data_IF_389796040649
#
_entry.id   IF_389796040649
#
_cell.length_a   1.000
_cell.length_b   1.000
_cell.length_c   1.000
_cell.angle_alpha   90.00
_cell.angle_beta   90.00
_cell.angle_gamma   90.00
#
_symmetry.space_group_name_H-M   'P 1'
#
loop_
_entity.id
_entity.type
_entity.pdbx_description
1 polymer ?
#
# COMPACT_ATOMS: atom_id res chain seq x y z
N UNK A 1 28.46 -16.86 10.66
CA UNK A 1 27.44 -17.71 9.63
C UNK A 1 26.11 -17.74 10.08
N UNK A 2 24.87 -17.46 10.76
CA UNK A 2 23.51 -17.77 11.17
C UNK A 2 22.67 -17.35 10.20
N UNK A 3 22.78 -18.03 9.29
CA UNK A 3 21.76 -17.95 8.29
C UNK A 3 20.22 -18.79 9.24
N UNK A 4 19.76 -17.97 9.92
CA UNK A 4 18.18 -18.15 10.08
C UNK A 4 16.94 -18.40 9.09
N UNK A 5 17.17 -19.46 8.23
CA UNK A 5 16.19 -19.93 7.82
C UNK A 5 14.81 -19.88 8.16
N UNK A 6 14.24 -18.84 7.93
CA UNK A 6 12.73 -18.46 8.42
C UNK A 6 12.10 -20.24 7.78
N UNK A 7 12.05 -20.95 8.04
CA UNK A 7 10.76 -22.28 7.90
C UNK A 7 10.00 -21.80 7.33
N UNK A 8 9.45 -21.39 6.19
CA UNK A 8 8.01 -21.15 6.09
C UNK A 8 7.34 -22.21 6.65
N UNK A 9 6.66 -22.59 7.34
CA UNK A 9 5.49 -23.05 7.80
C UNK A 9 4.63 -23.83 6.45
N UNK A 10 4.12 -24.89 6.57
CA UNK A 10 3.46 -24.87 4.89
C UNK A 10 1.90 -24.67 5.85
N UNK A 11 1.82 -23.77 5.00
CA UNK A 11 0.36 -22.87 5.44
C UNK A 11 -0.86 -23.63 4.60
N UNK A 12 -1.26 -24.53 5.17
CA UNK A 12 -2.29 -25.53 4.70
C UNK A 12 -2.70 -24.97 3.49
N UNK A 13 -3.84 -25.81 2.83
CA UNK A 13 -4.75 -24.86 1.46
C UNK A 13 -5.68 -23.72 2.10
N UNK A 14 -5.71 -22.94 1.49
CA UNK A 14 -7.02 -21.87 1.79
C UNK A 14 -8.24 -22.66 1.88
N UNK A 15 -8.94 -22.24 2.94
CA UNK A 15 -10.46 -22.75 2.99
C UNK A 15 -11.15 -22.82 1.83
N UNK A 16 -11.86 -23.83 1.19
CA UNK A 16 -12.90 -23.46 0.03
C UNK A 16 -13.67 -22.25 -0.19
N UNK A 17 -13.99 -21.72 0.80
CA UNK A 17 -14.84 -20.89 0.61
C UNK A 17 -13.87 -19.19 0.20
N UNK A 18 -12.58 -19.49 0.08
CA UNK A 18 -11.53 -18.85 -1.00
C UNK A 18 -11.45 -18.85 -1.66
N UNK A 19 -11.11 -20.14 -2.47
CA UNK A 19 -11.87 -20.82 -3.62
C UNK A 19 -13.25 -20.45 -4.28
N UNK A 20 -14.08 -20.45 -3.67
CA UNK A 20 -15.36 -20.55 -4.37
C UNK A 20 -15.48 -19.07 -4.55
N UNK A 21 -14.99 -17.82 -4.20
CA UNK A 21 -15.25 -16.59 -4.57
C UNK A 21 -14.19 -16.47 -5.78
N UNK A 22 -14.00 -17.47 -6.61
CA UNK A 22 -13.34 -16.81 -8.02
C UNK A 22 -13.79 -18.10 -8.73
N UNK A 23 -15.00 -18.58 -8.52
CA UNK A 23 -16.18 -18.95 -9.87
C UNK A 23 -16.44 -18.19 -10.80
N UNK A 24 -16.44 -18.19 -11.90
CA UNK A 24 -16.74 -17.48 -12.86
C UNK A 24 -18.48 -16.40 -13.03
N UNK A 25 -18.71 -16.88 -11.88
CA UNK A 25 -20.24 -16.27 -11.72
C UNK A 25 -20.10 -14.90 -10.95
N UNK A 26 -18.71 -14.84 -10.71
CA UNK A 26 -18.81 -13.38 -9.27
C UNK A 26 -17.85 -12.21 -10.05
N UNK A 27 -18.91 -11.19 -10.12
CA UNK A 27 -18.52 -9.88 -10.77
C UNK A 27 -17.25 -9.01 -9.46
N UNK A 28 -16.78 -8.65 -9.87
CA UNK A 28 -15.93 -7.83 -8.67
C UNK A 28 -16.66 -6.81 -8.10
N UNK A 29 -16.06 -6.65 -6.81
CA UNK A 29 -17.20 -6.03 -5.97
C UNK A 29 -17.06 -4.53 -6.45
N UNK A 30 -15.71 -3.96 -7.26
CA UNK A 30 -15.11 -3.00 -7.56
C UNK A 30 -13.52 -3.34 -8.29
N UNK A 31 -13.03 -2.36 -8.97
CA UNK A 31 -11.86 -2.06 -9.62
C UNK A 31 -10.83 -1.31 -8.70
N UNK A 32 -9.17 -1.25 -8.84
CA UNK A 32 -8.40 -0.36 -9.00
C UNK A 32 -8.09 -0.10 -10.17
N UNK A 33 -8.38 0.93 -10.53
CA UNK A 33 -7.56 0.80 -12.21
C UNK A 33 -8.06 -0.48 -13.35
N UNK A 34 -7.55 -1.48 -13.59
CA UNK A 34 -7.44 -2.77 -14.26
C UNK A 34 -7.73 -3.98 -13.47
N UNK A 35 -7.63 -3.44 -11.98
CA UNK A 35 -7.07 -4.37 -11.16
C UNK A 35 -8.95 -4.69 -10.92
N UNK A 36 -9.36 -6.31 -11.22
CA UNK A 36 -10.18 -6.54 -10.48
C UNK A 36 -10.33 -6.71 -9.09
N UNK A 37 -10.88 -6.39 -8.20
CA UNK A 37 -11.24 -7.13 -6.38
C UNK A 37 -12.53 -7.34 -6.03
N UNK A 38 -12.48 -8.44 -5.62
CA UNK A 38 -13.46 -9.44 -5.48
C UNK A 38 -13.73 -9.53 -3.15
N UNK A 39 -14.88 -8.86 -3.39
CA UNK A 39 -15.06 -8.94 -1.55
C UNK A 39 -14.86 -7.22 -1.59
N UNK A 40 -15.51 -7.02 -0.09
CA UNK A 40 -15.92 -6.15 -0.07
C UNK A 40 -15.13 -5.58 1.67
N UNK A 41 -14.27 -6.45 2.27
CA UNK A 41 -13.54 -6.20 3.26
C UNK A 41 -12.14 -6.09 3.14
N UNK A 42 -11.31 -5.07 3.35
CA UNK A 42 -10.19 -4.70 3.46
C UNK A 42 -9.20 -4.58 4.83
N UNK A 43 -8.07 -5.01 4.91
CA UNK A 43 -7.34 -5.14 6.04
C UNK A 43 -6.72 -3.66 5.55
N UNK A 44 -6.85 -2.67 6.76
CA UNK A 44 -5.90 -1.37 6.85
C UNK A 44 -4.22 -1.99 6.86
N UNK A 45 -3.25 -1.18 6.37
CA UNK A 45 -1.94 -0.78 6.52
C UNK A 45 -1.90 -0.61 7.83
N UNK A 46 -1.22 -1.33 8.70
CA UNK A 46 -0.73 -1.09 10.20
C UNK A 46 0.69 -1.07 10.47
N UNK A 47 1.18 -0.49 11.02
CA UNK A 47 2.77 -0.16 11.02
C UNK A 47 2.97 -1.33 12.43
N UNK A 48 3.88 -1.95 12.11
CA UNK A 48 4.24 -2.74 13.51
C UNK A 48 3.29 -4.12 13.60
N UNK A 49 2.41 -4.26 12.89
CA UNK A 49 1.04 -4.93 13.14
C UNK A 49 0.48 -5.89 11.87
N UNK A 50 0.57 -5.73 10.88
CA UNK A 50 0.41 -5.88 9.61
C UNK A 50 1.52 -6.78 8.73
N UNK A 51 2.24 -7.51 9.26
CA UNK A 51 3.02 -8.09 9.20
C UNK A 51 2.80 -9.41 8.20
N UNK A 52 3.49 -10.24 7.10
CA UNK A 52 3.02 -11.01 6.09
C UNK A 52 2.08 -12.22 7.19
N UNK A 53 2.53 -12.87 8.12
CA UNK A 53 1.85 -13.66 8.59
C UNK A 53 0.35 -13.61 8.96
N UNK A 54 0.07 -12.11 9.57
CA UNK A 54 -0.73 -11.76 10.04
C UNK A 54 -1.89 -11.69 8.51
N UNK A 55 -1.41 -10.75 7.68
CA UNK A 55 -2.01 -10.59 6.01
C UNK A 55 -2.64 -11.62 5.53
N UNK A 56 -1.94 -13.32 6.08
CA UNK A 56 -2.14 -14.20 5.55
C UNK A 56 -3.14 -14.87 6.05
N UNK A 57 -3.28 -14.42 7.47
CA UNK A 57 -4.59 -14.99 8.25
C UNK A 57 -5.67 -14.29 7.52
N UNK A 58 -5.62 -12.99 7.64
CA UNK A 58 -6.91 -12.09 7.26
C UNK A 58 -7.34 -12.27 5.71
N UNK A 59 -6.26 -12.92 4.65
CA UNK A 59 -6.97 -13.07 3.49
C UNK A 59 -7.27 -14.40 3.27
N UNK A 60 -6.89 -15.39 4.48
CA UNK A 60 -7.87 -17.25 5.05
C UNK A 60 -9.10 -16.02 5.33
N UNK A 61 -9.54 -15.12 6.38
CA UNK A 61 -11.04 -15.05 6.74
C UNK A 61 -11.66 -13.70 5.66
N UNK A 62 -11.04 -13.60 4.54
CA UNK A 62 -12.05 -13.00 3.06
C UNK A 62 -11.46 -11.69 2.89
N UNK A 63 -10.56 -11.03 3.79
CA UNK A 63 -9.86 -9.79 3.51
C UNK A 63 -9.41 -10.07 1.51
N UNK A 64 -10.07 -9.00 1.17
CA UNK A 64 -10.16 -8.87 -0.45
C UNK A 64 -8.64 -8.41 -1.41
N UNK A 65 -8.19 -8.28 -0.28
CA UNK A 65 -6.72 -7.94 -0.70
C UNK A 65 -5.91 -7.35 0.18
N UNK A 66 -4.37 -7.51 0.27
CA UNK A 66 -3.40 -7.19 1.04
C UNK A 66 -2.49 -5.88 0.90
N UNK A 67 -2.36 -5.49 1.98
CA UNK A 67 -1.47 -3.97 2.00
C UNK A 67 -0.04 -4.10 2.89
N UNK A 68 1.21 -4.12 2.26
CA UNK A 68 1.71 -4.03 3.43
C UNK A 68 2.29 -3.18 4.73
N UNK A 69 2.52 -3.00 5.35
CA UNK A 69 3.21 -1.98 6.16
C UNK A 69 3.75 -0.81 5.49
N UNK A 70 3.81 0.40 5.87
CA UNK A 70 4.07 1.00 4.99
C UNK A 70 5.54 1.67 4.97
N UNK A 71 6.20 1.81 3.99
CA UNK A 71 8.21 2.21 3.41
C UNK A 71 7.96 3.39 3.59
N UNK A 72 8.51 3.55 4.54
CA UNK A 72 9.68 5.34 4.16
C UNK A 72 10.33 4.93 3.63
N UNK A 73 10.05 5.93 2.24
CA UNK A 73 11.01 5.88 1.08
C UNK A 73 12.66 6.53 1.32
N UNK A 74 12.55 7.62 2.13
CA UNK A 74 13.42 8.31 3.29
C UNK A 74 14.39 7.43 3.77
N UNK A 75 13.91 6.40 4.25
CA UNK A 75 15.18 4.70 5.32
C UNK A 75 15.34 4.01 3.90
N UNK A 76 14.86 3.75 3.13
CA UNK A 76 14.98 2.70 1.86
C UNK A 76 15.53 3.64 0.91
N UNK A 77 16.15 4.73 0.52
CA UNK A 77 16.70 5.15 -0.09
C UNK A 77 18.52 5.43 0.50
N UNK A 78 18.35 5.24 1.53
CA UNK A 78 19.37 5.23 2.54
C UNK A 78 20.07 3.85 3.22
N UNK A 79 19.25 3.13 3.57
CA UNK A 79 19.57 1.89 4.00
C UNK A 79 18.48 0.49 3.24
N UNK A 80 18.84 0.25 2.26
CA UNK A 80 17.97 -0.74 1.04
C UNK A 80 17.40 -1.83 2.23
N UNK A 81 18.13 -2.02 2.48
CA UNK A 81 18.43 -3.77 3.40
C UNK A 81 17.23 -3.77 4.72
N UNK A 82 17.40 -2.29 5.06
CA UNK A 82 16.62 -2.21 6.48
C UNK A 82 15.14 -2.43 6.70
N UNK A 83 14.48 -2.66 5.66
CA UNK A 83 12.65 -3.11 5.56
C UNK A 83 12.32 -3.95 4.89
N UNK A 84 13.59 -5.14 4.20
CA UNK A 84 13.36 -6.22 3.46
C UNK A 84 12.05 -7.17 3.92
N UNK A 85 11.34 -6.93 5.05
CA UNK A 85 10.63 -8.57 5.80
C UNK A 85 9.34 -7.66 5.35
N UNK A 86 9.07 -6.12 5.13
CA UNK A 86 8.28 -5.77 4.61
C UNK A 86 7.70 -5.46 3.04
N UNK A 87 8.68 -5.69 2.18
CA UNK A 87 8.31 -6.32 0.91
C UNK A 87 8.05 -7.93 0.62
N UNK A 88 8.67 -9.00 1.70
CA UNK A 88 7.56 -9.98 2.14
C UNK A 88 6.57 -10.56 1.62
N UNK A 89 5.99 -11.12 0.32
CA UNK A 89 4.70 -12.00 0.34
C UNK A 89 4.44 -12.93 -0.06
N UNK A 90 3.51 -13.62 0.08
CA UNK A 90 3.25 -14.79 -0.89
C UNK A 90 1.87 -14.74 -1.66
N UNK A 91 2.40 -15.46 -3.04
CA UNK A 91 0.82 -15.69 -3.93
C UNK A 91 -0.19 -15.63 -3.34
N UNK A 92 -0.74 -16.36 -2.65
CA UNK A 92 -2.02 -16.17 -1.91
C UNK A 92 -2.53 -14.87 -1.30
N UNK A 93 -1.63 -13.90 -0.76
CA UNK A 93 -1.71 -12.53 -0.69
C UNK A 93 -2.47 -11.69 -1.42
N UNK A 94 -1.98 -11.87 -3.01
CA UNK A 94 -2.87 -11.33 -3.95
C UNK A 94 -4.00 -11.68 -4.16
N UNK A 95 -4.53 -10.17 -4.91
CA UNK A 95 -3.71 -8.63 -5.17
C UNK A 95 -3.04 -8.52 -3.91
N UNK A 96 -1.71 -7.83 -3.93
CA UNK A 96 -0.79 -7.21 -3.21
C UNK A 96 -0.47 -6.05 -3.46
N UNK A 97 -0.64 -4.62 -2.34
CA UNK A 97 -0.37 -3.75 -2.85
C UNK A 97 1.22 -3.24 -1.76
N UNK A 98 1.74 -2.54 -2.38
CA UNK A 98 2.58 -1.74 -0.97
C UNK A 98 2.09 -0.20 -1.00
N UNK A 99 2.65 -0.31 0.08
CA UNK A 99 2.26 1.26 1.25
C UNK A 99 3.49 1.91 1.15
N UNK A 100 3.97 3.41 0.54
CA UNK A 100 4.64 4.27 0.54
C UNK A 100 4.38 5.47 1.55
N UNK A 101 5.55 5.66 2.33
CA UNK A 101 5.55 6.96 2.85
C UNK A 101 6.32 7.96 2.54
N UNK A 102 6.28 9.17 2.16
CA UNK A 102 7.07 10.48 1.90
C UNK A 102 6.44 11.55 2.11
N UNK A 103 7.17 12.80 1.80
CA UNK A 103 7.28 13.83 1.75
C UNK A 103 8.14 15.02 0.53
N UNK A 104 8.57 13.70 -0.40
CA UNK A 104 9.31 14.16 -1.27
C UNK A 104 8.99 13.07 -2.54
N UNK A 105 8.42 13.67 -3.57
CA UNK A 105 7.92 13.54 -5.02
C UNK A 105 9.13 12.45 -5.51
N UNK A 106 10.27 12.71 -6.25
CA UNK A 106 11.14 12.29 -6.50
C UNK A 106 11.47 10.97 -5.72
N UNK A 107 11.90 11.19 -4.80
CA UNK A 107 12.51 10.16 -4.16
C UNK A 107 11.38 8.90 -3.66
N UNK A 108 10.30 9.10 -3.13
CA UNK A 108 9.02 8.37 -3.73
C UNK A 108 9.05 7.40 -5.09
N UNK A 109 8.98 8.40 -6.15
CA UNK A 109 8.41 7.68 -7.32
C UNK A 109 10.39 6.53 -7.91
N UNK A 110 11.24 7.05 -7.43
CA UNK A 110 12.44 6.43 -7.53
C UNK A 110 12.52 5.41 -6.84
N UNK A 111 12.09 5.13 -5.60
CA UNK A 111 11.75 4.28 -4.59
C UNK A 111 10.70 3.08 -5.30
N UNK A 112 9.56 3.46 -5.78
CA UNK A 112 8.17 3.03 -6.18
C UNK A 112 9.25 2.28 -7.52
N UNK A 113 9.42 2.78 -8.21
CA UNK A 113 10.41 1.96 -9.68
C UNK A 113 11.27 1.36 -9.51
N UNK A 114 12.29 1.13 -8.22
CA UNK A 114 12.96 0.42 -7.74
C UNK A 114 12.42 -1.05 -7.10
N UNK A 115 11.59 -0.68 -5.97
CA UNK A 115 10.21 -1.38 -5.53
C UNK A 115 9.96 -2.56 -6.53
N UNK A 116 9.51 -1.90 -7.71
CA UNK A 116 8.30 -2.59 -8.77
C UNK A 116 9.41 -3.34 -9.56
N UNK A 117 10.44 -2.82 -9.83
CA UNK A 117 11.23 -3.86 -10.28
C UNK A 117 11.56 -5.22 -10.17
N UNK A 118 12.25 -5.11 -8.51
CA UNK A 118 12.15 -6.56 -7.53
C UNK A 118 10.82 -7.15 -7.44
N UNK A 119 10.07 -6.52 -6.89
CA UNK A 119 8.91 -7.55 -6.05
C UNK A 119 7.75 -7.33 -6.87
N UNK A 120 7.60 -6.81 -7.51
CA UNK A 120 6.25 -6.32 -8.63
C UNK A 120 4.75 -6.73 -8.04
N UNK A 121 4.51 -5.58 -6.87
CA UNK A 121 3.86 -6.01 -6.60
C UNK A 121 2.23 -5.31 -7.49
N UNK A 122 0.97 -5.56 -7.00
CA UNK A 122 -0.13 -5.57 -8.03
C UNK A 122 -1.01 -4.43 -8.01
N UNK A 123 -0.59 -3.09 -7.00
CA UNK A 123 -0.37 -1.84 -6.90
C UNK A 123 0.47 -1.19 -6.02
N UNK A 124 0.27 0.14 -6.15
CA UNK A 124 0.72 0.88 -5.02
C UNK A 124 -0.29 1.54 -4.28
N UNK A 125 -0.19 1.82 -3.01
CA UNK A 125 -0.58 2.75 -2.14
C UNK A 125 -0.32 3.89 -1.54
N UNK A 126 -0.46 5.53 -1.87
CA UNK A 126 -0.04 6.85 -0.62
C UNK A 126 -0.34 6.59 0.55
N UNK A 127 0.65 6.82 1.64
CA UNK A 127 0.24 7.44 3.23
C UNK A 127 -0.16 8.42 2.93
N UNK A 128 -1.53 8.89 3.47
CA UNK A 128 -2.23 10.29 3.44
C UNK A 128 -3.02 10.47 4.61
N UNK A 129 -2.55 9.49 5.40
CA UNK A 129 -3.46 9.12 6.60
C UNK A 129 -2.75 9.17 8.28
N UNK A 130 -0.96 8.22 8.07
CA UNK A 130 -0.37 8.82 9.40
C UNK A 130 -0.29 9.79 9.60
N UNK A 131 -0.51 9.49 11.57
CA UNK A 131 -0.67 11.40 12.19
C UNK A 131 0.54 11.04 13.17
N UNK A 132 1.35 10.11 13.60
CA UNK A 132 2.24 10.13 13.99
C UNK A 132 3.19 11.52 14.29
N UNK A 133 3.25 12.03 15.47
CA UNK A 133 4.17 13.21 15.33
C UNK A 133 5.83 13.48 14.97
N UNK A 134 6.74 12.12 14.54
CA UNK A 134 7.68 12.26 13.80
C UNK A 134 7.28 12.04 12.33
N UNK A 135 6.42 11.81 11.82
CA UNK A 135 5.74 11.68 10.51
C UNK A 135 5.23 12.65 10.16
N UNK A 136 4.04 13.57 10.62
CA UNK A 136 3.89 14.34 10.68
C UNK A 136 4.26 15.65 10.45
N UNK A 137 5.17 15.52 11.37
CA UNK A 137 6.34 17.30 11.57
C UNK A 137 7.01 17.43 10.39
N UNK A 138 7.28 16.36 9.56
CA UNK A 138 8.33 15.98 8.34
C UNK A 138 7.33 16.69 7.22
N UNK A 139 5.88 16.81 7.38
CA UNK A 139 4.91 17.26 6.29
C UNK A 139 4.36 15.69 5.23
N UNK A 140 4.97 14.65 6.26
CA UNK A 140 4.65 12.98 5.14
C UNK A 140 3.38 12.72 6.31
N UNK A 141 2.73 11.26 5.65
CA UNK A 141 1.52 11.01 6.05
C UNK A 141 0.53 12.25 5.93
N UNK A 142 -0.13 12.40 7.01
CA UNK A 142 -1.40 13.42 7.17
C UNK A 142 -0.63 14.62 7.14
N UNK A 143 0.48 14.68 7.34
CA UNK A 143 1.13 16.23 6.55
C UNK A 143 1.00 16.94 5.38
N UNK A 144 0.97 15.73 4.45
CA UNK A 144 0.44 15.77 2.86
C UNK A 144 -0.62 16.21 2.83
N UNK A 145 -1.60 16.50 3.64
CA UNK A 145 -2.90 16.79 3.30
C UNK A 145 -2.98 18.46 3.18
N UNK A 146 -1.85 18.96 4.26
CA UNK A 146 -2.02 20.31 4.29
C UNK A 146 -1.28 21.01 3.16
N UNK A 147 -0.64 20.16 2.43
CA UNK A 147 0.09 20.81 0.57
C UNK A 147 -0.65 19.88 -0.32
N UNK A 148 -1.69 19.86 -0.90
CA UNK A 148 -1.84 19.36 -1.76
C UNK A 148 -1.81 19.34 -3.81
N UNK A 149 -0.73 20.63 -3.81
CA UNK A 149 0.15 20.47 -5.24
C UNK A 149 1.65 19.24 -4.74
N UNK A 150 1.78 19.20 -3.75
CA UNK A 150 2.72 18.11 -3.03
C UNK A 150 2.12 16.63 -3.75
N UNK A 151 0.70 16.67 -3.22
CA UNK A 151 0.03 15.20 -3.50
C UNK A 151 0.15 15.11 -5.01
N UNK A 152 -0.21 16.08 -5.73
CA UNK A 152 -0.16 15.99 -7.22
C UNK A 152 0.84 15.50 -7.47
N UNK A 153 2.25 16.18 -7.40
CA UNK A 153 3.42 15.62 -7.85
C UNK A 153 4.16 14.47 -7.33
N UNK A 154 3.17 14.00 -6.09
CA UNK A 154 3.59 12.67 -5.64
C UNK A 154 3.10 11.39 -7.22
N UNK A 155 1.23 11.42 -7.16
CA UNK A 155 0.88 11.03 -7.64
C UNK A 155 1.33 11.05 -9.25
N UNK A 156 1.74 12.16 -9.93
CA UNK A 156 1.92 12.19 -11.19
C UNK A 156 3.51 11.70 -11.04
N UNK A 157 4.21 11.56 -10.52
CA UNK A 157 5.84 10.93 -10.85
C UNK A 157 5.66 9.48 -10.61
N UNK A 158 4.74 9.28 -8.99
CA UNK A 158 4.74 7.54 -9.32
C UNK A 158 3.94 6.83 -9.94
N UNK A 159 3.33 7.48 -10.54
CA UNK A 159 2.21 6.59 -12.04
C UNK A 159 3.26 6.56 -13.30
N UNK A 160 4.05 7.79 -13.50
CA UNK A 160 5.11 7.81 -14.41
C UNK A 160 6.21 6.74 -14.34
N UNK A 161 6.68 5.90 -13.57
CA UNK A 161 7.37 5.42 -12.32
C UNK A 161 7.08 4.23 -12.68
N UNK A 162 5.61 3.26 -12.48
CA UNK A 162 5.40 2.07 -12.54
C UNK A 162 4.10 1.62 -13.67
N UNK A 163 3.73 0.73 -13.66
CA UNK A 163 3.09 0.29 -14.96
C UNK A 163 1.89 -0.18 -14.08
N UNK A 164 1.11 0.19 -12.94
CA UNK A 164 -0.06 -0.68 -11.83
C UNK A 164 -0.37 0.62 -11.65
N UNK A 165 -1.96 0.19 -10.84
CA UNK A 165 -2.44 1.02 -10.24
C UNK A 165 -2.06 2.00 -9.22
N UNK A 166 -2.44 2.76 -9.00
CA UNK A 166 -2.09 3.93 -7.47
C UNK A 166 -3.40 4.25 -6.72
N UNK A 167 -3.08 3.81 -5.37
CA UNK A 167 -4.43 4.48 -4.19
C UNK A 167 -3.90 5.16 -3.38
N UNK A 168 -4.76 5.66 -2.81
CA UNK A 168 -4.30 6.70 -1.55
C UNK A 168 -5.17 6.23 -0.20
N UNK A 169 -4.50 6.22 0.87
CA UNK A 169 -5.36 5.88 2.12
C UNK A 169 -4.90 7.08 3.05
N UNK A 170 -6.28 7.76 3.11
CA UNK A 170 -6.28 9.15 3.85
C UNK A 170 -7.15 9.41 5.18
N UNK A 171 -6.73 10.29 5.75
CA UNK A 171 -7.70 10.83 6.32
C UNK A 171 -8.60 12.21 5.79
N UNK A 172 -9.52 11.92 7.06
CA UNK A 172 -10.74 13.55 6.27
C UNK A 172 -9.76 14.93 6.05
N UNK A 173 -8.91 15.13 6.81
CA UNK A 173 -7.89 16.24 6.86
C UNK A 173 -6.50 16.12 7.46
N UNK A 174 -6.54 17.40 8.20
CA UNK A 174 -5.07 17.20 8.82
C UNK A 174 -5.53 17.42 10.50
N UNK A 175 -7.02 18.38 11.04
CA UNK A 175 -7.42 18.38 11.87
C UNK A 175 -8.68 18.36 11.42
N UNK A 176 -9.61 18.93 12.84
CA UNK A 176 -11.22 18.99 12.36
C UNK A 176 -11.66 20.10 11.70
N UNK A 177 -10.55 21.24 11.42
CA UNK A 177 -11.09 22.58 11.33
C UNK A 177 -10.39 22.51 9.48
N UNK A 178 -9.42 21.38 9.22
CA UNK A 178 -9.43 21.50 7.99
C UNK A 178 -9.92 20.28 7.02
N UNK A 179 -10.65 19.84 7.18
CA UNK A 179 -11.54 18.78 6.37
C UNK A 179 -11.49 18.77 4.88
N UNK A 180 -10.48 18.35 4.15
CA UNK A 180 -9.97 18.88 2.29
C UNK A 180 -9.72 17.24 1.89
N UNK A 181 -10.55 16.19 2.73
CA UNK A 181 -10.26 14.94 1.55
C UNK A 181 -10.96 15.13 0.67
N UNK A 182 -12.12 15.51 0.31
CA UNK A 182 -12.20 15.78 -1.34
C UNK A 182 -11.41 16.63 -2.27
N UNK A 183 -10.96 17.35 -1.57
CA UNK A 183 -10.04 18.19 -3.04
C UNK A 183 -8.73 17.55 -3.09
N UNK A 184 -8.52 16.94 -1.76
CA UNK A 184 -6.93 15.89 -2.08
C UNK A 184 -7.38 14.35 -2.85
N UNK A 185 -8.73 14.10 -2.85
CA UNK A 185 -8.85 12.47 -3.82
C UNK A 185 -8.91 12.98 -4.90
N UNK A 186 -9.52 14.51 -5.52
CA UNK A 186 -9.90 15.19 -6.69
C UNK A 186 -8.61 15.05 -7.31
N UNK A 187 -7.72 15.56 -6.75
CA UNK A 187 -5.77 16.00 -7.29
C UNK A 187 -5.04 14.81 -7.65
N UNK A 188 -5.52 13.93 -6.45
CA UNK A 188 -4.96 12.20 -6.52
C UNK A 188 -4.96 11.58 -7.72
N UNK A 189 -6.90 11.83 -8.05
CA UNK A 189 -7.36 10.84 -9.44
C UNK A 189 -7.09 11.76 -10.61
N UNK A 190 -6.86 13.08 -10.50
CA UNK A 190 -6.49 14.04 -11.68
C UNK A 190 -4.81 13.68 -12.27
N UNK A 191 -4.09 13.11 -10.82
CA UNK A 191 -2.45 12.94 -11.57
C UNK A 191 -1.91 11.62 -11.25
N UNK A 192 -3.35 10.44 -11.41
CA UNK A 192 -2.79 9.18 -11.51
C UNK A 192 -3.16 7.89 -10.17
N UNK A 193 -3.64 8.43 -9.48
CA UNK A 193 -4.17 7.87 -8.54
C UNK A 193 -5.89 6.64 -9.35
#
# INVERSE_FOLDING_TARGET
DNKTMIHTADAGPLPEAYHQSRSSDFSPAFSIGSLPIYGQLILAPMDGISDPPFRLITRRLGSAFSLSEFINTLDFSVQKHFQQSRFAFQPQERPFGIQLLDNDPQRMADSAGEIYAKYKPDFFDINLGCATARIASRGAGVGLMRTPEKVAQIFQLVSRAVPVPLTAKMRLGWDEDSSNYREVAEIAVANGA
#
